data_IF_934051790000
#
_entry.id   IF_934051790000
#
_cell.length_a   1.000
_cell.length_b   1.000
_cell.length_c   1.000
_cell.angle_alpha   90.00
_cell.angle_beta   90.00
_cell.angle_gamma   90.00
#
_symmetry.space_group_name_H-M   'P 1'
#
loop_
_entity.id
_entity.type
_entity.pdbx_description
1 polymer ?
#
# COMPACT_ATOMS: atom_id res chain seq x y z
N UNK A 1 15.90 -15.76 -8.05
CA UNK A 1 16.98 -15.09 -7.94
C UNK A 1 16.58 -13.40 -7.84
N UNK A 2 16.25 -12.92 -8.96
CA UNK A 2 16.00 -11.45 -9.08
C UNK A 2 15.05 -11.66 -8.26
N UNK A 3 13.67 -12.37 -8.23
CA UNK A 3 12.57 -12.34 -7.89
C UNK A 3 12.89 -12.01 -5.90
N UNK A 4 13.59 -12.86 -6.04
CA UNK A 4 13.63 -13.45 -4.40
C UNK A 4 14.70 -12.31 -3.70
N UNK A 5 15.53 -11.33 -4.31
CA UNK A 5 16.25 -9.80 -4.29
C UNK A 5 15.17 -9.07 -3.94
N UNK A 6 14.34 -8.87 -4.94
CA UNK A 6 13.47 -7.76 -5.18
C UNK A 6 12.72 -7.77 -3.64
N UNK A 7 12.10 -9.32 -3.35
CA UNK A 7 11.41 -9.26 -2.40
C UNK A 7 12.23 -9.18 -0.88
N UNK A 8 13.37 -9.38 -1.02
CA UNK A 8 14.24 -9.11 0.53
C UNK A 8 14.69 -7.66 0.30
N UNK A 9 14.54 -6.82 -0.82
CA UNK A 9 14.47 -5.11 -0.72
C UNK A 9 13.15 -4.81 -0.21
N UNK A 10 12.36 -4.85 -0.58
CA UNK A 10 10.96 -4.43 -0.17
C UNK A 10 10.81 -4.41 1.50
N UNK A 11 11.11 -5.75 1.77
CA UNK A 11 10.98 -6.20 3.25
C UNK A 11 12.05 -5.22 4.15
N UNK A 12 13.27 -5.42 3.74
CA UNK A 12 14.50 -4.20 4.01
C UNK A 12 13.85 -3.10 4.20
N UNK A 13 13.46 -2.49 3.16
CA UNK A 13 13.09 -0.95 3.12
C UNK A 13 11.86 -0.72 3.96
N UNK A 14 10.81 -1.43 3.84
CA UNK A 14 9.48 -1.74 4.77
C UNK A 14 9.91 -1.91 6.11
N UNK A 15 10.53 -2.45 6.58
CA UNK A 15 10.94 -2.39 8.29
C UNK A 15 11.79 -1.17 8.50
N UNK A 16 12.72 -0.78 7.74
CA UNK A 16 13.47 0.23 7.92
C UNK A 16 12.18 1.57 8.08
N UNK A 17 11.27 2.13 7.52
CA UNK A 17 10.59 2.99 7.10
C UNK A 17 9.68 2.71 8.25
N UNK A 18 9.32 1.64 8.68
CA UNK A 18 8.19 1.23 9.36
C UNK A 18 9.06 1.51 11.31
N UNK A 19 9.62 1.47 11.62
CA UNK A 19 10.98 1.69 12.78
C UNK A 19 11.62 2.93 12.58
N UNK A 20 11.39 4.06 11.46
CA UNK A 20 12.39 4.96 11.12
C UNK A 20 12.85 6.24 12.16
N UNK A 21 11.94 6.11 13.17
CA UNK A 21 12.33 6.92 14.63
C UNK A 21 13.24 6.24 15.65
N UNK A 22 12.86 5.14 15.25
CA UNK A 22 13.67 3.87 16.44
C UNK A 22 14.96 3.79 16.12
N UNK A 23 15.31 4.11 14.54
CA UNK A 23 16.84 3.64 13.44
C UNK A 23 17.83 4.75 13.82
N UNK A 24 17.90 5.78 14.90
CA UNK A 24 18.48 6.79 15.09
C UNK A 24 19.87 6.93 13.83
N UNK A 25 20.64 5.65 14.87
CA UNK A 25 21.87 5.49 13.58
C UNK A 25 21.70 5.43 11.85
N UNK A 26 20.57 5.04 11.58
CA UNK A 26 20.39 5.13 10.55
C UNK A 26 20.21 6.17 9.62
N UNK A 27 19.49 7.03 10.27
CA UNK A 27 19.12 8.65 9.74
C UNK A 27 20.09 9.37 9.76
N UNK A 28 21.04 9.11 10.23
CA UNK A 28 22.36 9.81 9.83
C UNK A 28 23.44 9.46 8.55
N UNK A 29 22.80 7.90 7.52
CA UNK A 29 23.70 7.65 7.19
C UNK A 29 22.53 7.25 5.53
N UNK A 30 21.63 7.83 5.87
CA UNK A 30 20.19 7.51 4.44
C UNK A 30 19.08 8.52 4.76
N UNK A 31 19.21 8.92 3.28
CA UNK A 31 17.35 10.14 3.51
C UNK A 31 16.44 9.08 3.58
N UNK A 32 15.67 9.37 4.59
CA UNK A 32 14.09 8.66 4.54
C UNK A 32 12.90 9.02 2.95
N UNK A 33 13.11 9.95 2.04
CA UNK A 33 12.69 10.11 1.32
C UNK A 33 13.37 9.37 0.68
N UNK A 34 14.81 9.30 -0.15
CA UNK A 34 14.70 8.37 -0.78
C UNK A 34 14.77 6.67 -0.31
N UNK A 35 14.74 6.09 0.73
CA UNK A 35 14.26 5.04 0.95
C UNK A 35 12.56 4.82 0.68
N UNK A 36 11.94 5.52 1.39
CA UNK A 36 10.69 6.16 0.63
C UNK A 36 10.12 5.97 -0.78
N UNK A 37 10.64 6.75 -1.54
CA UNK A 37 10.84 6.27 -3.11
C UNK A 37 10.89 5.47 -3.43
N UNK A 38 12.23 4.74 -2.81
CA UNK A 38 12.13 3.28 -3.72
C UNK A 38 11.17 2.06 -3.04
N UNK A 39 10.71 2.12 -2.01
CA UNK A 39 10.01 1.21 -1.41
C UNK A 39 8.43 1.47 -2.42
N UNK A 40 7.97 2.39 -2.37
CA UNK A 40 7.08 2.87 -3.51
C UNK A 40 7.27 2.52 -4.99
N UNK A 41 8.16 2.90 -5.26
CA UNK A 41 8.70 2.06 -6.28
C UNK A 41 8.45 0.88 -7.01
N UNK A 42 8.71 0.02 -5.51
CA UNK A 42 8.69 -1.24 -5.36
C UNK A 42 7.70 -2.07 -5.59
N UNK A 43 7.02 -1.12 -5.12
CA UNK A 43 5.46 -1.83 -4.18
C UNK A 43 4.30 -1.76 -5.45
N UNK A 44 4.65 -0.15 -6.14
CA UNK A 44 4.00 0.24 -7.32
C UNK A 44 4.34 -0.91 -8.41
N UNK A 45 5.25 -1.35 -8.83
CA UNK A 45 5.21 -2.78 -9.32
C UNK A 45 4.67 -3.59 -8.94
N UNK A 46 4.67 -4.12 -7.86
CA UNK A 46 4.11 -5.46 -7.40
C UNK A 46 2.62 -5.43 -7.10
N UNK A 47 2.05 -4.35 -6.90
CA UNK A 47 0.70 -3.10 -7.41
C UNK A 47 0.49 -4.14 -8.75
N UNK A 48 1.20 -3.50 -9.59
CA UNK A 48 0.94 -3.59 -10.90
C UNK A 48 0.45 -4.66 -11.37
N UNK A 49 1.75 -5.81 -11.53
CA UNK A 49 1.54 -7.28 -11.57
C UNK A 49 0.62 -8.01 -10.71
N UNK A 50 0.05 -7.03 -9.82
CA UNK A 50 -1.24 -7.99 -9.13
C UNK A 50 -2.72 -7.41 -9.51
N UNK A 51 -3.08 -6.61 -10.10
CA UNK A 51 -3.89 -5.57 -10.03
C UNK A 51 -4.84 -6.26 -10.00
N UNK A 52 -4.95 -7.32 -11.12
CA UNK A 52 -6.71 -7.76 -11.11
C UNK A 52 -6.83 -8.10 -10.27
N UNK A 53 -6.45 -9.31 -9.47
CA UNK A 53 -6.34 -9.73 -7.98
C UNK A 53 -6.59 -8.47 -6.87
N UNK A 54 -6.04 -7.33 -6.89
CA UNK A 54 -6.33 -6.32 -5.67
C UNK A 54 -7.82 -5.76 -6.41
N UNK A 55 -8.22 -6.12 -8.09
CA UNK A 55 -9.03 -5.36 -7.70
C UNK A 55 -10.27 -6.67 -7.66
N UNK A 56 -10.18 -7.04 -8.05
CA UNK A 56 -10.97 -8.28 -7.31
C UNK A 56 -11.49 -8.08 -6.09
N UNK A 57 -10.63 -8.05 -4.91
CA UNK A 57 -10.49 -8.30 -3.18
C UNK A 57 -11.21 -6.89 -3.60
N UNK A 58 -11.02 -5.91 -3.86
CA UNK A 58 -11.64 -4.87 -3.72
C UNK A 58 -12.83 -4.32 -3.81
N UNK A 59 -13.53 -5.28 -4.88
CA UNK A 59 -14.76 -5.65 -5.63
C UNK A 59 -15.51 -6.10 -3.99
N UNK A 60 -14.86 -7.55 -3.64
CA UNK A 60 -15.57 -7.90 -2.55
C UNK A 60 -15.72 -7.68 -1.38
N UNK A 61 -14.89 -6.56 -0.91
CA UNK A 61 -15.25 -5.49 -0.04
C UNK A 61 -15.74 -4.57 0.08
N UNK A 62 -17.43 -5.35 0.51
CA UNK A 62 -18.63 -3.84 0.57
C UNK A 62 -18.65 -2.69 0.82
N UNK A 63 -17.68 -2.78 1.58
CA UNK A 63 -17.30 -1.83 3.39
C UNK A 63 -16.44 -0.84 2.42
N UNK A 64 -15.58 -1.32 2.13
CA UNK A 64 -14.34 -0.70 1.19
C UNK A 64 -15.30 0.06 -0.07
N UNK A 65 -16.09 -0.85 -0.70
CA UNK A 65 -16.77 -0.18 -1.98
C UNK A 65 -17.63 1.24 -2.29
N UNK A 66 -18.29 0.84 -0.65
CA UNK A 66 -19.11 1.85 0.21
C UNK A 66 -18.84 3.67 0.59
N UNK A 67 -17.62 3.59 0.72
CA UNK A 67 -16.33 4.46 1.19
C UNK A 67 -15.71 4.91 0.08
N UNK A 68 -15.22 4.01 -1.17
CA UNK A 68 -14.63 4.66 -2.22
C UNK A 68 -16.00 5.54 -3.07
N UNK A 69 -17.05 4.96 -3.23
CA UNK A 69 -18.62 5.54 -3.49
C UNK A 69 -18.24 7.07 -2.68
N UNK A 70 -18.85 7.05 -1.52
CA UNK A 70 -18.39 8.10 -0.82
C UNK A 70 -16.96 9.27 -1.30
N UNK A 71 -16.18 8.85 -1.18
CA UNK A 71 -14.94 9.43 -1.62
C UNK A 71 -15.19 10.14 -2.70
N UNK A 72 -15.43 9.68 -3.87
CA UNK A 72 -15.78 10.17 -5.04
C UNK A 72 -16.75 11.73 -5.26
N UNK A 73 -17.83 11.23 -4.43
CA UNK A 73 -18.73 12.39 -4.50
C UNK A 73 -18.81 13.39 -3.12
N UNK A 74 -18.11 13.20 -2.16
CA UNK A 74 -17.77 14.26 -1.29
C UNK A 74 -16.98 13.86 0.06
N UNK A 75 -16.71 14.82 0.96
CA UNK A 75 -15.55 14.36 1.85
C UNK A 75 -15.39 13.34 3.03
N UNK A 76 -14.49 12.80 3.30
CA UNK A 76 -14.21 11.78 4.15
C UNK A 76 -14.43 12.26 5.32
N UNK A 77 -14.91 11.83 6.56
CA UNK A 77 -14.63 11.61 7.65
C UNK A 77 -12.68 11.87 7.85
N UNK A 78 -12.16 12.09 8.82
CA UNK A 78 -11.13 11.06 9.18
C UNK A 78 -11.44 9.50 10.06
N UNK A 79 -11.98 9.61 10.45
CA UNK A 79 -12.63 8.37 10.70
C UNK A 79 -13.11 6.92 9.51
N UNK A 80 -13.23 7.95 8.10
CA UNK A 80 -13.65 7.12 7.17
C UNK A 80 -12.17 6.89 6.51
N UNK A 81 -11.32 7.99 6.36
CA UNK A 81 -9.97 7.54 5.84
C UNK A 81 -8.82 6.56 6.39
N UNK A 82 -9.23 7.03 7.88
CA UNK A 82 -8.73 5.56 8.68
C UNK A 82 -9.34 4.31 8.07
N UNK A 83 -10.09 4.05 7.88
CA UNK A 83 -11.23 3.01 7.91
C UNK A 83 -10.67 2.43 6.26
N UNK A 84 -10.76 3.27 5.73
CA UNK A 84 -10.24 2.76 3.96
C UNK A 84 -8.92 2.70 3.63
N UNK A 85 -7.76 3.29 4.66
CA UNK A 85 -6.52 2.68 5.06
C UNK A 85 -6.16 0.88 5.63
N UNK A 86 -7.33 1.04 6.59
CA UNK A 86 -7.15 -0.44 6.89
C UNK A 86 -7.87 -1.33 6.43
N UNK A 87 -8.85 -1.09 5.49
CA UNK A 87 -9.15 -1.72 4.18
C UNK A 87 -8.82 -2.05 3.47
N UNK A 88 -7.83 -0.79 2.60
CA UNK A 88 -6.84 -1.09 1.91
C UNK A 88 -5.67 -2.35 2.24
N UNK A 89 -5.05 -1.83 3.36
CA UNK A 89 -4.13 -2.87 3.52
C UNK A 89 -4.83 -4.01 4.18
N UNK A 90 -5.75 -4.57 4.48
CA UNK A 90 -6.77 -6.07 4.21
C UNK A 90 -6.60 -6.51 2.68
N UNK A 91 -6.72 -5.89 1.98
CA UNK A 91 -6.61 -5.98 0.56
C UNK A 91 -5.11 -6.64 0.24
N UNK A 92 -4.79 -5.68 0.48
CA UNK A 92 -2.98 -5.95 0.09
C UNK A 92 -2.30 -7.65 0.48
N UNK A 93 -2.99 -7.81 1.77
CA UNK A 93 -2.61 -9.15 2.48
C UNK A 93 -3.22 -10.23 2.59
N UNK A 94 -4.57 -9.80 2.00
CA UNK A 94 -5.10 -11.64 0.66
C UNK A 94 -4.15 -11.62 -0.38
N UNK A 95 -3.02 -11.13 -0.58
CA UNK A 95 -2.46 -11.15 -1.60
C UNK A 95 -1.14 -11.92 -1.47
N UNK A 96 -0.69 -13.08 -1.61
CA UNK A 96 0.29 -14.08 -1.75
C UNK A 96 1.40 -13.15 -1.32
N UNK A 97 2.17 -12.11 -2.76
CA UNK A 97 3.44 -11.38 -2.65
C UNK A 97 3.59 -10.65 -1.71
N UNK A 98 2.11 -10.25 -1.30
CA UNK A 98 2.44 -9.20 -0.20
C UNK A 98 2.55 -9.30 1.38
N UNK A 99 1.88 -10.46 1.67
CA UNK A 99 2.11 -11.66 2.84
C UNK A 99 3.54 -11.95 2.85
N UNK A 100 4.45 -12.54 1.97
CA UNK A 100 6.00 -12.82 2.25
C UNK A 100 7.15 -11.36 2.72
N UNK A 101 6.44 -10.01 2.32
CA UNK A 101 7.02 -8.99 2.29
C UNK A 101 7.09 -8.15 3.30
N UNK A 102 5.85 -8.76 4.05
CA UNK A 102 5.39 -8.13 5.36
C UNK A 102 5.01 -6.80 5.38
N UNK A 103 3.80 -6.21 5.31
CA UNK A 103 3.67 -4.67 5.35
C UNK A 103 3.58 -3.88 6.02
N UNK A 104 4.41 -2.67 5.92
CA UNK A 104 4.62 -1.95 7.12
C UNK A 104 3.76 -0.87 7.39
N UNK A 105 2.67 -1.18 8.49
CA UNK A 105 1.41 -0.68 8.52
C UNK A 105 1.36 1.31 8.92
N UNK A 106 2.17 0.79 9.44
CA UNK A 106 2.73 2.62 9.99
C UNK A 106 2.72 3.33 9.12
N UNK A 107 3.52 3.21 8.64
CA UNK A 107 3.98 3.94 6.92
C UNK A 107 3.04 4.01 5.76
N UNK A 108 2.37 3.07 5.57
CA UNK A 108 1.24 2.47 4.45
C UNK A 108 0.38 4.16 5.02
N UNK A 109 0.37 4.91 5.40
CA UNK A 109 -0.97 5.94 5.10
C UNK A 109 -1.76 6.00 3.60
N UNK A 110 -3.18 6.37 4.17
CA UNK A 110 -3.61 6.71 3.07
C UNK A 110 -3.41 7.47 1.62
N UNK A 111 -2.45 8.53 1.64
CA UNK A 111 -1.78 9.23 0.81
C UNK A 111 -0.67 8.07 -0.05
N UNK A 112 -0.11 7.74 1.00
CA UNK A 112 1.17 6.65 0.40
C UNK A 112 0.38 5.29 -0.45
N UNK A 113 -0.60 5.17 0.41
CA UNK A 113 -1.27 3.88 -0.60
C UNK A 113 -2.00 4.51 -1.81
N UNK A 114 -2.36 5.52 -2.12
CA UNK A 114 -2.67 5.92 -3.15
C UNK A 114 -1.63 6.42 -4.20
N UNK A 115 -0.15 6.33 -4.12
CA UNK A 115 0.89 6.20 -4.80
C UNK A 115 1.07 4.98 -5.29
N UNK A 116 0.82 3.68 -4.29
CA UNK A 116 0.96 2.25 -4.61
C UNK A 116 0.17 1.55 -5.80
N UNK A 117 -1.04 1.81 -5.58
CA UNK A 117 -2.29 1.49 -6.12
C UNK A 117 -2.11 1.49 -7.21
N UNK A 118 -2.48 0.45 -8.24
CA UNK A 118 -2.62 0.51 -9.84
C UNK A 118 -3.96 2.35 -9.80
N UNK A 119 -3.22 2.48 -10.90
CA UNK A 119 -4.03 4.15 -11.19
C UNK A 119 -5.64 4.04 -11.79
N UNK A 120 -5.61 2.29 -12.74
CA UNK A 120 -7.16 2.24 -12.78
C UNK A 120 -7.97 1.08 -11.38
N UNK A 121 -6.99 1.31 -10.46
CA UNK A 121 -8.09 0.86 -9.48
C UNK A 121 -9.76 1.33 -9.21
N UNK A 122 -10.22 2.83 -9.12
CA UNK A 122 -11.08 3.52 -8.96
C UNK A 122 -11.89 3.43 -10.19
N UNK A 123 -11.74 3.58 -11.49
CA UNK A 123 -12.36 3.02 -12.63
C UNK A 123 -12.99 1.89 -12.53
N UNK A 124 -12.11 0.92 -12.50
CA UNK A 124 -12.43 -0.43 -12.36
C UNK A 124 -13.05 -1.42 -11.46
N UNK A 125 -13.00 -0.63 -10.18
CA UNK A 125 -13.59 -1.11 -9.43
C UNK A 125 -15.14 -0.47 -8.99
N UNK A 126 -15.19 0.42 -9.47
CA UNK A 126 -16.73 1.06 -9.92
C UNK A 126 -17.67 1.25 -10.89
N UNK A 127 -17.01 0.74 -11.96
CA UNK A 127 -18.27 0.96 -13.09
C UNK A 127 -18.61 -0.13 -13.16
N UNK A 128 -19.58 -1.00 -11.79
CA UNK A 128 -19.93 -2.10 -12.61
C UNK A 128 -21.25 -2.39 -11.34
#
# INVERSE_FOLDING_TARGET
KDEDLENSMIAIEGFVLEHWEELGYLQNKQDYNEVSERFIRRLTKLAESNKNRIIGEVRESKKLMELLRKAKVGELTEEEKSQIQKLMVTVLKTIPTFVIISLPQRYLTLPVLMKILPSNLFSESLDH
#
